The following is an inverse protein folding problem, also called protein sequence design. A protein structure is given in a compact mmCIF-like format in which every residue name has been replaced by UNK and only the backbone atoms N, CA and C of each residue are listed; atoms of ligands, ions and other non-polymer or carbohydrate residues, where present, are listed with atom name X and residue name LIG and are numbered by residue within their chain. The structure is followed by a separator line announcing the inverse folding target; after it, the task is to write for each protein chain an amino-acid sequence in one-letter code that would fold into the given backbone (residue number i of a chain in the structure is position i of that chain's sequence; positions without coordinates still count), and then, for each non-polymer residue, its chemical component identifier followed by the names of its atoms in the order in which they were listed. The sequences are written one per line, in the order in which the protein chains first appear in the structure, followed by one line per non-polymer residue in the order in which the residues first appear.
data_IF_276017552853
#
_entry.id   IF_276017552853
#
_cell.length_a   1.000
_cell.length_b   1.000
_cell.length_c   1.000
_cell.angle_alpha   90.00
_cell.angle_beta   90.00
_cell.angle_gamma   90.00
#
_symmetry.space_group_name_H-M   'P 1'
#
loop_
_entity.id
_entity.type
_entity.pdbx_description
1 polymer ?
#
# COMPACT_ATOMS: atom_id res chain seq x y z
N UNK A 1 -19.39 23.31 -15.06
CA UNK A 1 -18.08 22.76 -15.28
C UNK A 1 -17.93 21.30 -14.36
N UNK A 2 -18.33 20.00 -14.78
CA UNK A 2 -18.17 18.66 -14.75
C UNK A 2 -16.87 18.98 -14.20
N UNK A 3 -15.89 18.41 -13.05
CA UNK A 3 -15.05 17.75 -12.94
C UNK A 3 -14.91 16.46 -13.66
N UNK A 4 -13.86 16.32 -14.27
CA UNK A 4 -13.39 15.17 -15.44
C UNK A 4 -14.19 14.15 -14.66
N UNK A 5 -15.15 13.40 -15.78
CA UNK A 5 -15.57 11.78 -15.37
C UNK A 5 -14.79 10.65 -15.19
N UNK A 6 -14.69 10.04 -14.27
CA UNK A 6 -13.77 8.93 -13.57
C UNK A 6 -14.27 7.74 -14.52
N UNK A 7 -13.04 7.57 -15.43
CA UNK A 7 -13.20 6.72 -16.82
C UNK A 7 -12.80 5.63 -16.94
N UNK A 8 -12.55 5.51 -15.49
CA UNK A 8 -12.25 3.54 -14.77
C UNK A 8 -12.20 3.99 -13.34
N UNK A 9 -12.36 2.21 -12.56
CA UNK A 9 -11.99 2.08 -11.48
C UNK A 9 -12.14 0.92 -11.32
N UNK A 10 -10.87 0.14 -10.77
CA UNK A 10 -10.98 -1.57 -10.80
C UNK A 10 -12.14 -1.97 -9.59
N UNK A 11 -12.40 -3.35 -9.52
CA UNK A 11 -13.33 -4.03 -8.72
C UNK A 11 -12.76 -4.45 -7.38
N UNK A 12 -13.21 -4.25 -6.20
CA UNK A 12 -12.47 -4.14 -5.12
C UNK A 12 -11.89 -5.21 -4.79
N UNK A 13 -12.44 -6.70 -5.45
CA UNK A 13 -11.41 -8.29 -5.76
C UNK A 13 -10.17 -7.93 -6.38
N UNK A 14 -10.40 -7.33 -7.54
CA UNK A 14 -8.73 -7.05 -8.10
C UNK A 14 -8.09 -5.64 -7.08
N UNK A 15 -8.49 -4.91 -6.57
CA UNK A 15 -7.62 -4.02 -5.72
C UNK A 15 -6.73 -5.17 -4.51
N UNK A 16 -7.58 -5.95 -3.99
CA UNK A 16 -7.40 -6.73 -2.83
C UNK A 16 -6.61 -8.03 -3.21
N UNK A 17 -5.96 -8.34 -4.77
CA UNK A 17 -5.32 -8.94 -4.94
C UNK A 17 -3.87 -8.59 -5.98
N UNK A 18 -3.68 -7.38 -5.08
CA UNK A 18 -2.55 -6.46 -5.81
C UNK A 18 -1.36 -6.49 -4.92
N UNK A 19 -0.52 -7.00 -5.10
CA UNK A 19 0.82 -6.76 -4.20
C UNK A 19 1.09 -5.41 -3.26
N UNK A 20 0.11 -4.21 -3.59
CA UNK A 20 0.47 -2.77 -2.88
C UNK A 20 -0.78 -3.65 -1.90
N UNK A 21 -1.82 -3.93 -1.90
CA UNK A 21 -2.68 -4.36 -0.63
C UNK A 21 -2.21 -5.56 0.54
N UNK A 22 -1.40 -6.33 -0.47
CA UNK A 22 -0.75 -7.46 -0.02
C UNK A 22 0.63 -6.85 1.22
N UNK A 23 1.04 -5.96 0.46
CA UNK A 23 2.21 -5.18 1.38
C UNK A 23 1.77 -4.15 2.58
N UNK A 24 0.62 -3.54 2.58
CA UNK A 24 -0.54 -2.61 2.92
C UNK A 24 -0.65 -3.41 4.36
N UNK A 25 -1.07 -4.43 4.34
CA UNK A 25 -1.85 -5.43 4.93
C UNK A 25 -0.40 -6.13 6.53
N UNK A 26 0.47 -6.57 5.56
CA UNK A 26 1.94 -6.71 5.65
C UNK A 26 2.58 -5.47 7.08
N UNK A 27 2.33 -4.45 6.48
CA UNK A 27 2.64 -3.38 7.36
C UNK A 27 1.43 -3.10 8.77
N UNK A 28 0.36 -3.49 8.30
CA UNK A 28 -0.39 -3.03 9.13
C UNK A 28 -0.54 -4.10 10.10
N UNK A 29 0.03 -5.41 9.54
CA UNK A 29 0.30 -6.61 11.14
C UNK A 29 1.29 -6.11 11.96
N UNK A 30 2.28 -6.10 11.31
CA UNK A 30 3.55 -5.68 11.66
C UNK A 30 3.58 -4.64 12.43
N UNK A 31 3.14 -3.47 12.03
CA UNK A 31 3.34 -1.93 13.39
C UNK A 31 2.09 -1.61 14.37
N UNK A 32 0.77 -3.18 13.98
CA UNK A 32 -0.26 -2.58 14.23
C UNK A 32 -0.81 -1.47 13.73
N UNK A 33 -1.04 -1.10 12.68
CA UNK A 33 -1.65 0.18 11.91
C UNK A 33 -2.94 -0.30 11.13
N UNK A 34 -3.58 0.75 10.93
CA UNK A 34 -4.73 0.23 10.17
C UNK A 34 -5.05 0.85 8.77
N UNK A 35 -4.15 0.88 8.31
CA UNK A 35 -4.32 1.94 7.22
C UNK A 35 -4.90 0.91 5.93
N UNK A 36 -6.07 1.79 5.38
CA UNK A 36 -7.06 1.60 4.69
C UNK A 36 -7.02 1.80 2.98
N UNK A 37 -6.07 2.48 3.18
CA UNK A 37 -6.41 2.80 1.20
C UNK A 37 -4.47 3.57 0.93
N UNK A 38 -4.26 3.19 -0.62
CA UNK A 38 -3.11 3.53 -0.80
C UNK A 38 -2.14 5.14 -0.30
N UNK A 39 -3.37 6.16 -0.03
CA UNK A 39 -2.50 7.90 0.12
C UNK A 39 -2.06 7.04 1.42
N UNK A 40 -3.01 6.33 2.78
CA UNK A 40 -2.37 6.70 3.78
C UNK A 40 -1.48 5.95 3.99
N UNK A 41 -0.84 4.55 3.14
CA UNK A 41 0.44 3.80 2.74
C UNK A 41 1.50 4.75 2.07
N UNK A 42 0.97 5.38 1.42
CA UNK A 42 2.10 6.35 0.36
C UNK A 42 2.66 7.68 1.45
N UNK A 43 1.37 8.30 2.60
CA UNK A 43 2.05 8.70 3.90
C UNK A 43 2.92 8.59 4.34
N UNK A 44 2.91 7.43 5.30
CA UNK A 44 3.28 6.95 5.98
C UNK A 44 5.40 6.30 5.26
N UNK A 45 5.25 5.66 4.34
CA UNK A 45 6.10 5.54 3.38
C UNK A 45 7.16 6.78 3.17
N UNK A 46 6.66 7.72 2.82
CA UNK A 46 7.92 9.21 2.46
C UNK A 46 7.42 9.71 4.29
N UNK A 47 7.05 9.58 5.36
CA UNK A 47 7.25 9.72 6.47
C UNK A 47 8.23 8.85 7.18
N UNK A 48 8.31 7.63 6.65
CA UNK A 48 9.01 6.62 7.50
C UNK A 48 10.01 5.74 6.68
N UNK A 49 10.75 6.51 5.86
CA UNK A 49 11.63 6.17 4.43
C UNK A 49 12.65 4.59 5.44
N UNK A 50 13.23 4.83 6.20
CA UNK A 50 14.20 3.87 6.58
C UNK A 50 13.55 2.55 6.70
N UNK A 51 12.58 2.72 7.68
CA UNK A 51 11.21 1.60 8.10
C UNK A 51 10.49 1.22 7.01
N UNK A 52 9.58 1.59 6.08
CA UNK A 52 9.66 1.17 4.52
C UNK A 52 9.78 0.93 3.71
N UNK A 53 11.27 1.27 3.93
CA UNK A 53 12.26 0.01 3.01
C UNK A 53 13.15 -1.61 3.88
N UNK A 54 13.06 -0.73 5.15
CA UNK A 54 13.09 -2.24 5.51
C UNK A 54 12.04 -3.31 5.72
N UNK A 55 11.17 -2.83 5.73
CA UNK A 55 9.75 -3.64 5.60
C UNK A 55 9.43 -4.49 4.37
N UNK A 56 9.50 -3.33 3.02
CA UNK A 56 9.79 -3.58 1.38
C UNK A 56 10.85 -4.94 1.20
N UNK A 57 11.98 -5.14 2.00
CA UNK A 57 13.14 -5.96 1.75
C UNK A 57 12.60 -6.88 2.76
N UNK A 58 12.21 -6.99 3.48
CA UNK A 58 11.38 -8.43 3.99
C UNK A 58 9.70 -9.18 3.74
N UNK A 59 9.60 -8.08 3.16
CA UNK A 59 8.49 -8.79 1.96
C UNK A 59 8.50 -9.10 0.66
N UNK A 60 9.31 -8.40 -0.04
CA UNK A 60 9.97 -8.42 -1.21
C UNK A 60 10.22 -10.53 -1.23
N UNK A 61 11.07 -10.26 0.11
CA UNK A 61 11.52 -11.79 0.12
C UNK A 61 12.74 -12.33 -1.58
N UNK A 62 13.35 -10.56 -1.72
CA UNK A 62 14.66 -10.54 -2.39
C UNK A 62 15.84 -11.34 -1.16
N UNK A 63 16.62 -12.22 -2.10
CA UNK A 63 17.70 -12.57 -1.37
C UNK A 63 18.58 -12.38 -2.23
N UNK A 64 19.83 -11.72 -1.71
CA UNK A 64 21.35 -10.77 -2.47
C UNK A 64 22.27 -11.95 -2.15
#
# INVERSE_FOLDING_TARGET
MALGDRLWEPSRERIKETNMWKFMEFVNRRHGFVLSNYQELYQWSVDHIPQFWADFWDFSSIIH
#
